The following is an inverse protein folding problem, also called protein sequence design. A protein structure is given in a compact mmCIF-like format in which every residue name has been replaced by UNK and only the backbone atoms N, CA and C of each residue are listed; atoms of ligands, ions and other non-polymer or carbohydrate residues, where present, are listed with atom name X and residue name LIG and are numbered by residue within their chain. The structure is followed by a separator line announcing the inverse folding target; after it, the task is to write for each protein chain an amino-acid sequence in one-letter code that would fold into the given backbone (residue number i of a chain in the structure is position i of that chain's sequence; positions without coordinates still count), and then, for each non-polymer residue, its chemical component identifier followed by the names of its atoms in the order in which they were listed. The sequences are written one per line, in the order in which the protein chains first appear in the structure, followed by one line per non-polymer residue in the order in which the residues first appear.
data_IF_439877206592
#
_entry.id   IF_439877206592
#
_cell.length_a   1.000
_cell.length_b   1.000
_cell.length_c   1.000
_cell.angle_alpha   90.00
_cell.angle_beta   90.00
_cell.angle_gamma   90.00
#
_symmetry.space_group_name_H-M   'P 1'
#
loop_
_entity.id
_entity.type
_entity.pdbx_description
1 polymer ?
#
# COMPACT_ATOMS: atom_id res chain seq x y z
N UNK A 1 -35.39 -34.55 54.95
CA UNK A 1 -34.51 -35.13 54.14
C UNK A 1 -34.57 -34.37 52.28
N UNK A 2 -33.20 -34.47 52.10
CA UNK A 2 -32.55 -33.71 50.25
C UNK A 2 -33.24 -32.40 49.97
N UNK A 3 -32.33 -31.19 49.66
CA UNK A 3 -30.43 -31.24 49.63
C UNK A 3 -30.62 -30.26 48.66
N UNK A 4 -29.84 -29.10 48.33
CA UNK A 4 -29.05 -28.61 47.93
C UNK A 4 -29.35 -27.99 46.76
N UNK A 5 -29.84 -26.42 46.44
CA UNK A 5 -29.69 -25.36 45.73
C UNK A 5 -28.23 -24.36 45.55
N UNK A 6 -27.28 -24.63 45.71
CA UNK A 6 -26.36 -23.67 46.03
C UNK A 6 -25.08 -23.84 44.82
N UNK A 7 -25.15 -24.51 43.85
CA UNK A 7 -23.69 -24.17 43.04
C UNK A 7 -23.92 -23.97 41.08
N UNK A 8 -25.19 -23.38 41.23
CA UNK A 8 -25.35 -23.35 39.41
C UNK A 8 -25.03 -21.70 38.70
N UNK A 9 -25.04 -20.51 39.70
CA UNK A 9 -24.94 -19.33 39.25
C UNK A 9 -23.53 -19.36 39.45
N UNK A 10 -22.16 -19.45 39.98
CA UNK A 10 -21.01 -18.93 39.48
C UNK A 10 -20.24 -19.65 38.44
N UNK A 11 -20.76 -20.55 37.72
CA UNK A 11 -19.71 -21.19 36.78
C UNK A 11 -20.11 -20.43 35.61
N UNK A 12 -21.31 -19.58 35.44
CA UNK A 12 -21.18 -18.98 33.99
C UNK A 12 -20.29 -18.03 33.45
N UNK A 13 -19.59 -17.19 34.49
CA UNK A 13 -18.74 -15.93 34.63
C UNK A 13 -17.71 -16.11 33.80
N UNK A 14 -16.67 -17.40 34.12
CA UNK A 14 -15.63 -17.60 34.19
C UNK A 14 -15.36 -18.62 32.53
N UNK A 15 -16.35 -18.40 32.00
CA UNK A 15 -16.08 -19.36 30.39
C UNK A 15 -15.99 -18.38 28.95
N UNK A 16 -16.81 -17.01 29.56
CA UNK A 16 -16.56 -15.80 28.76
C UNK A 16 -15.35 -15.16 28.61
N UNK A 17 -14.44 -15.23 29.43
CA UNK A 17 -13.05 -14.47 29.21
C UNK A 17 -12.25 -15.54 28.86
N UNK A 18 -12.19 -16.61 28.32
CA UNK A 18 -11.43 -17.85 27.57
C UNK A 18 -11.23 -17.27 25.49
N UNK A 19 -12.43 -17.25 25.51
CA UNK A 19 -12.45 -16.70 23.91
C UNK A 19 -11.54 -15.57 23.75
N UNK A 20 -11.40 -14.94 24.46
CA UNK A 20 -10.50 -13.39 23.36
C UNK A 20 -9.56 -13.57 23.07
N UNK A 21 -8.55 -14.47 23.13
CA UNK A 21 -6.80 -15.31 23.26
C UNK A 21 -6.40 -15.89 21.90
N UNK A 22 -8.21 -16.39 21.08
CA UNK A 22 -7.21 -17.23 20.10
C UNK A 22 -7.24 -16.94 18.62
N UNK A 23 -8.00 -15.46 18.41
CA UNK A 23 -7.95 -15.31 16.87
C UNK A 23 -6.63 -15.06 16.19
N UNK A 24 -5.78 -16.26 16.41
CA UNK A 24 -4.76 -16.65 15.30
C UNK A 24 -5.28 -16.71 13.85
N UNK A 25 -5.15 -15.69 13.00
CA UNK A 25 -5.80 -16.13 11.41
C UNK A 25 -5.22 -16.97 10.73
N UNK A 26 -5.23 -17.77 10.11
CA UNK A 26 -5.07 -18.93 9.47
C UNK A 26 -3.78 -18.68 8.59
N UNK A 27 -2.74 -19.28 8.50
CA UNK A 27 -1.58 -18.75 7.90
C UNK A 27 -2.35 -19.91 6.60
N UNK A 28 -3.04 -19.25 4.95
CA UNK A 28 -2.84 -20.20 3.92
C UNK A 28 -1.80 -20.33 3.21
N UNK A 29 -1.33 -21.59 3.43
CA UNK A 29 -0.40 -22.45 2.95
C UNK A 29 -0.21 -22.48 1.22
N UNK A 30 -1.34 -22.28 1.22
CA UNK A 30 -1.50 -22.45 -0.53
C UNK A 30 -1.79 -21.00 -1.68
N UNK A 31 -0.83 -21.00 -2.35
CA UNK A 31 -1.48 -19.78 -2.89
C UNK A 31 -2.55 -19.10 -3.40
N UNK A 32 -3.09 -18.24 -3.23
CA UNK A 32 -3.93 -17.14 -3.67
C UNK A 32 -4.47 -17.47 -5.03
N UNK A 33 -4.94 -18.26 -5.62
CA UNK A 33 -5.17 -18.37 -6.98
C UNK A 33 -5.98 -17.32 -7.73
N UNK A 34 -6.22 -16.21 -8.83
CA UNK A 34 -6.81 -15.41 -9.44
C UNK A 34 -7.17 -16.34 -10.73
N UNK A 35 -7.97 -16.49 -11.02
CA UNK A 35 -8.10 -17.28 -12.87
C UNK A 35 -6.58 -18.15 -13.10
N UNK A 36 -6.68 -18.85 -12.15
CA UNK A 36 -5.77 -19.88 -12.11
C UNK A 36 -4.21 -19.39 -11.92
N UNK A 37 -3.93 -17.76 -12.14
CA UNK A 37 -2.67 -17.30 -11.67
C UNK A 37 -2.30 -17.33 -10.14
N UNK A 38 -1.22 -17.39 -10.03
CA UNK A 38 -1.15 -16.73 -8.38
C UNK A 38 -0.67 -15.68 -8.01
N UNK A 39 -1.58 -14.92 -6.75
CA UNK A 39 -1.18 -13.73 -6.67
C UNK A 39 -0.44 -13.53 -5.73
N UNK A 40 0.86 -11.92 -6.33
CA UNK A 40 1.78 -11.98 -5.40
C UNK A 40 1.46 -10.85 -4.74
N UNK A 41 1.24 -10.80 -3.45
CA UNK A 41 1.17 -9.31 -2.45
C UNK A 41 1.96 -8.41 -3.06
N UNK A 42 1.81 -7.17 -3.56
CA UNK A 42 2.05 -6.22 -3.97
C UNK A 42 2.67 -4.81 -3.37
N UNK A 43 1.72 -4.64 -1.75
CA UNK A 43 1.42 -3.55 -1.51
C UNK A 43 1.53 -3.86 0.12
N UNK A 44 2.64 -3.76 0.70
CA UNK A 44 2.65 -4.03 1.86
C UNK A 44 2.27 -2.69 3.30
N UNK A 45 1.47 -2.95 4.23
CA UNK A 45 1.01 -1.79 4.93
C UNK A 45 2.20 -1.43 5.71
N UNK A 46 2.49 0.04 5.80
CA UNK A 46 3.64 0.75 6.73
C UNK A 46 2.99 1.79 7.58
N UNK A 47 2.44 1.64 8.63
CA UNK A 47 1.47 2.94 9.14
C UNK A 47 0.19 3.03 8.75
N UNK A 48 0.09 4.72 7.97
CA UNK A 48 -1.21 4.87 7.65
C UNK A 48 -1.06 4.42 5.96
N UNK A 49 0.10 3.85 5.12
CA UNK A 49 0.61 3.97 4.18
C UNK A 49 0.53 2.56 4.00
N UNK A 50 0.47 2.76 2.56
CA UNK A 50 0.16 1.33 1.60
C UNK A 50 1.83 1.47 0.36
N UNK A 51 2.68 0.59 0.78
CA UNK A 51 4.13 0.69 -0.06
C UNK A 51 4.37 -0.04 -0.70
N UNK A 52 4.93 0.23 -1.47
CA UNK A 52 5.69 -0.57 -2.30
C UNK A 52 6.94 -0.46 -2.75
N UNK A 53 8.26 -1.29 -2.83
CA UNK A 53 9.64 -0.96 -3.67
C UNK A 53 9.58 -1.77 -5.32
N UNK A 54 9.93 -0.79 -5.90
CA UNK A 54 10.33 -0.81 -7.39
C UNK A 54 9.00 -1.04 -7.76
N UNK A 55 8.31 -0.99 -7.64
CA UNK A 55 6.92 -1.23 -8.37
C UNK A 55 6.65 -0.68 -9.67
N UNK A 56 5.67 -1.57 -10.60
CA UNK A 56 5.90 -1.00 -12.02
C UNK A 56 4.80 -0.40 -12.53
N UNK A 57 3.45 -0.23 -11.78
CA UNK A 57 2.57 0.26 -12.44
C UNK A 57 2.41 1.81 -12.25
N UNK A 58 2.23 1.95 -13.66
CA UNK A 58 1.85 4.04 -13.71
C UNK A 58 0.37 4.07 -13.42
N UNK A 59 0.01 4.91 -13.38
CA UNK A 59 -1.55 5.97 -13.32
C UNK A 59 -2.47 4.55 -13.07
N UNK A 60 -1.95 4.04 -11.67
CA UNK A 60 -3.11 3.35 -11.32
C UNK A 60 -3.65 3.99 -9.64
N UNK A 61 -3.31 5.17 -9.40
CA UNK A 61 -3.72 5.90 -8.25
C UNK A 61 -4.31 6.83 -8.74
N UNK A 62 -5.54 7.38 -8.62
CA UNK A 62 -5.75 8.30 -8.90
C UNK A 62 -6.39 9.31 -7.72
N UNK A 63 -5.48 10.62 -7.42
CA UNK A 63 -5.60 11.73 -7.05
C UNK A 63 -6.73 12.62 -7.28
N UNK A 64 -7.82 12.91 -6.90
CA UNK A 64 -9.14 13.74 -6.71
C UNK A 64 -8.66 15.08 -6.64
N UNK A 65 -8.86 16.71 -7.06
CA UNK A 65 -9.40 17.14 -6.88
C UNK A 65 -10.33 17.80 -6.41
N UNK A 66 -10.90 18.72 -7.00
CA UNK A 66 -11.75 19.27 -6.54
C UNK A 66 -13.26 18.92 -7.26
N UNK A 67 -14.50 19.32 -7.04
CA UNK A 67 -15.83 18.65 -7.66
C UNK A 67 -15.69 18.54 -9.31
N UNK A 68 -14.26 19.04 -9.75
CA UNK A 68 -14.52 18.89 -11.41
C UNK A 68 -14.19 17.84 -11.41
N UNK A 69 -14.16 17.30 -13.15
CA UNK A 69 -13.64 16.15 -13.71
C UNK A 69 -11.66 15.97 -13.17
N UNK A 70 -11.04 17.05 -12.98
CA UNK A 70 -9.70 16.90 -12.72
C UNK A 70 -9.74 16.14 -12.08
N UNK A 71 -8.33 15.47 -12.26
CA UNK A 71 -7.91 14.57 -11.17
C UNK A 71 -5.85 14.48 -11.97
N UNK A 72 -5.39 14.03 -11.19
CA UNK A 72 -3.91 13.54 -11.39
C UNK A 72 -3.81 11.76 -11.20
N UNK A 73 -3.52 11.28 -12.31
CA UNK A 73 -3.28 9.97 -12.25
C UNK A 73 -1.49 9.87 -11.31
N UNK A 74 -1.55 9.47 -10.49
CA UNK A 74 -0.32 8.41 -10.05
C UNK A 74 -0.02 7.33 -9.98
N UNK A 75 1.10 6.86 -9.83
CA UNK A 75 1.48 5.18 -9.77
C UNK A 75 2.80 4.86 -8.83
N UNK A 76 3.43 3.51 -9.37
CA UNK A 76 4.60 3.05 -8.72
C UNK A 76 5.52 4.09 -9.09
N UNK A 77 5.56 4.33 -10.21
CA UNK A 77 6.94 4.82 -10.78
C UNK A 77 6.46 6.70 -9.99
N UNK A 78 7.73 7.54 -10.32
CA UNK A 78 7.31 8.81 -9.90
C UNK A 78 6.75 9.75 -11.20
N UNK A 79 5.92 9.70 -11.87
CA UNK A 79 5.40 10.06 -13.26
C UNK A 79 3.64 9.91 -12.86
N UNK A 80 3.53 11.36 -12.99
CA UNK A 80 1.75 11.50 -13.19
C UNK A 80 1.15 12.10 -14.58
N UNK A 81 -0.16 11.34 -14.88
CA UNK A 81 -0.81 11.90 -15.86
C UNK A 81 -2.01 12.70 -15.26
N UNK A 82 -2.10 13.90 -16.27
CA UNK A 82 -3.14 14.66 -15.80
C UNK A 82 -4.09 14.54 -16.54
N UNK A 83 -5.57 15.07 -16.23
CA UNK A 83 -7.08 14.77 -16.76
C UNK A 83 -7.84 16.37 -16.17
N UNK A 84 -7.86 16.80 -17.30
CA UNK A 84 -9.47 18.11 -17.31
C UNK A 84 -10.04 18.35 -18.73
N UNK A 85 -11.12 17.70 -19.06
CA UNK A 85 -11.99 16.60 -18.88
C UNK A 85 -11.11 14.98 -19.86
N UNK A 86 -10.68 15.55 -20.69
CA UNK A 86 -9.79 14.24 -21.41
C UNK A 86 -8.49 14.12 -20.52
N UNK A 87 -7.27 13.45 -21.25
CA UNK A 87 -6.13 13.29 -21.10
C UNK A 87 -5.93 14.79 -21.65
N UNK A 88 -5.11 15.39 -20.44
CA UNK A 88 -4.37 16.30 -20.28
C UNK A 88 -2.86 16.60 -20.35
N UNK A 89 -2.27 15.17 -20.59
CA UNK A 89 -1.01 14.74 -21.08
C UNK A 89 -0.10 14.51 -19.75
N UNK A 90 1.19 13.95 -19.64
CA UNK A 90 1.95 13.62 -18.73
C UNK A 90 3.30 14.71 -17.83
N UNK A 91 3.45 14.24 -16.84
CA UNK A 91 4.55 14.85 -16.40
C UNK A 91 5.23 13.88 -15.60
N UNK A 92 6.58 13.96 -16.76
CA UNK A 92 7.95 13.08 -16.27
C UNK A 92 9.30 13.85 -15.91
N UNK A 93 9.99 13.35 -14.89
CA UNK A 93 10.87 13.96 -13.82
C UNK A 93 11.96 13.56 -14.51
N UNK A 94 13.16 14.04 -15.14
CA UNK A 94 14.68 13.83 -15.24
C UNK A 94 15.71 14.07 -13.85
N UNK A 95 16.75 13.41 -13.93
CA UNK A 95 17.67 13.60 -13.51
C UNK A 95 18.93 14.09 -14.25
N UNK A 96 19.55 15.14 -14.11
CA UNK A 96 20.51 15.58 -14.38
C UNK A 96 21.35 15.81 -13.04
N UNK A 97 23.04 14.73 -13.30
CA UNK A 97 23.94 15.21 -12.59
C UNK A 97 25.20 14.47 -13.60
N UNK A 98 26.65 15.29 -13.26
CA UNK A 98 28.00 14.84 -13.92
C UNK A 98 28.04 14.60 -15.05
N UNK A 99 26.75 15.47 -16.07
CA UNK A 99 26.87 15.71 -17.19
C UNK A 99 26.28 14.07 -17.76
N UNK A 100 25.27 13.24 -16.69
CA UNK A 100 24.32 12.69 -17.21
C UNK A 100 23.23 12.73 -17.14
N UNK A 101 22.25 11.98 -17.59
CA UNK A 101 20.82 11.77 -17.56
C UNK A 101 19.87 10.81 -17.48
N UNK A 102 18.79 10.68 -16.40
CA UNK A 102 18.26 9.94 -16.08
C UNK A 102 16.59 10.18 -15.87
N UNK A 103 15.83 9.13 -16.98
CA UNK A 103 14.65 9.42 -16.52
C UNK A 103 13.95 8.93 -14.76
N UNK A 104 14.04 9.39 -14.00
CA UNK A 104 13.48 9.20 -12.34
C UNK A 104 12.82 7.73 -12.43
N UNK A 105 11.88 7.51 -13.42
CA UNK A 105 10.87 6.36 -13.66
C UNK A 105 12.24 4.90 -13.91
N UNK A 106 13.39 5.54 -14.22
CA UNK A 106 14.27 4.17 -14.39
C UNK A 106 15.31 4.23 -12.68
N UNK A 107 15.25 5.06 -11.90
CA UNK A 107 15.97 5.00 -10.88
C UNK A 107 15.78 3.58 -10.31
N UNK A 108 17.22 3.18 -9.73
CA UNK A 108 17.59 1.85 -9.45
C UNK A 108 16.78 1.60 -7.94
N UNK A 109 16.35 2.08 -7.31
CA UNK A 109 14.97 2.34 -5.97
C UNK A 109 14.23 3.27 -6.40
N UNK A 110 13.09 2.91 -5.95
CA UNK A 110 11.70 3.78 -5.80
C UNK A 110 10.99 2.76 -4.76
N UNK A 111 10.80 3.64 -3.72
CA UNK A 111 9.35 3.30 -2.74
C UNK A 111 8.87 3.90 -2.90
N UNK A 112 7.61 3.44 -3.33
CA UNK A 112 6.01 4.65 -3.65
C UNK A 112 5.23 4.22 -2.48
N UNK A 113 5.42 5.40 -1.92
CA UNK A 113 3.95 4.77 -0.95
C UNK A 113 2.67 5.67 -1.25
N UNK A 114 1.19 4.92 -0.72
CA UNK A 114 0.17 5.68 -1.45
C UNK A 114 0.06 5.96 0.15
N UNK A 115 -0.15 7.46 0.45
CA UNK A 115 -1.84 7.91 1.83
C UNK A 115 -2.65 7.96 1.36
N UNK A 116 -4.34 8.26 1.75
CA UNK A 116 -5.23 8.71 1.80
C UNK A 116 -4.94 10.06 0.60
N UNK A 117 -5.52 10.27 -0.25
CA UNK A 117 -5.25 11.87 -0.76
C UNK A 117 -3.65 11.84 -1.13
N UNK A 118 -2.44 11.15 -1.35
CA UNK A 118 -1.54 12.03 -0.99
C UNK A 118 -0.26 10.17 -2.07
N UNK A 119 0.43 10.89 -3.01
CA UNK A 119 1.74 9.97 -3.16
C UNK A 119 2.64 10.60 -3.07
N UNK A 120 3.64 9.80 -2.52
CA UNK A 120 5.17 9.98 -2.36
C UNK A 120 6.27 9.08 -2.65
N UNK A 121 7.24 9.09 -3.06
CA UNK A 121 8.25 8.49 -3.84
C UNK A 121 9.58 8.70 -2.64
N UNK A 122 10.12 8.22 -2.59
CA UNK A 122 11.54 8.13 -1.42
C UNK A 122 12.66 7.28 -2.81
N UNK A 123 13.61 7.77 -3.33
CA UNK A 123 14.34 7.69 -4.66
C UNK A 123 15.75 7.80 -4.34
N UNK A 124 16.79 6.77 -4.76
CA UNK A 124 17.84 6.79 -4.59
C UNK A 124 18.32 6.14 -5.74
N UNK A 125 19.56 6.28 -6.26
CA UNK A 125 19.94 5.90 -7.93
C UNK A 125 21.83 6.59 -7.15
N UNK A 126 22.55 5.62 -8.34
CA UNK A 126 23.56 6.01 -8.30
C UNK A 126 24.12 7.68 -9.07
N UNK A 127 23.56 7.85 -9.39
CA UNK A 127 23.49 9.15 -10.01
C UNK A 127 23.32 10.00 -9.23
N UNK A 128 22.58 9.83 -8.00
CA UNK A 128 22.61 10.79 -6.52
C UNK A 128 24.05 10.76 -5.43
N UNK A 129 24.44 9.95 -5.59
CA UNK A 129 25.33 9.73 -4.97
C UNK A 129 24.96 8.62 -3.43
N UNK A 130 25.43 9.87 -2.48
CA UNK A 130 24.60 9.54 -1.40
C UNK A 130 23.52 9.79 -1.08
N UNK A 131 22.65 10.79 -1.64
CA UNK A 131 21.98 11.49 -1.26
C UNK A 131 20.56 10.50 -1.98
N UNK A 132 19.10 11.40 -1.54
CA UNK A 132 18.08 10.48 -1.99
C UNK A 132 16.72 11.88 -2.23
N UNK A 133 16.05 12.03 -2.65
CA UNK A 133 15.19 12.19 -3.35
C UNK A 133 13.87 12.23 -3.13
#
# INVERSE_FOLDING_TARGET
MRTKNGLVARLGLLLLLATAGLAQGQPTTAPLLWHGQPRTLRYHPEGPDFVIHNGSRRFNRALYGTHTAFRVEAGDLPEFALYLPGMGGNLTFGLLANGQSKWLIKAENITARYRPGTMRYDIADPLLGAGQL
#
